data_IF_998009937447
#
_entry.id   IF_998009937447
#
_cell.length_a   1.000
_cell.length_b   1.000
_cell.length_c   1.000
_cell.angle_alpha   90.00
_cell.angle_beta   90.00
_cell.angle_gamma   90.00
#
_symmetry.space_group_name_H-M   'P 1'
#
loop_
_entity.id
_entity.type
_entity.pdbx_description
1 polymer ?
#
# COMPACT_ATOMS: atom_id res chain seq x y z
N UNK A 1 -46.17 -45.52 17.26
CA UNK A 1 -45.55 -45.04 18.24
C UNK A 1 -43.91 -44.61 18.36
N UNK A 2 -43.18 -44.22 17.59
CA UNK A 2 -42.33 -42.33 17.63
C UNK A 2 -41.56 -42.72 19.26
N UNK A 3 -40.22 -42.59 18.64
CA UNK A 3 -39.06 -42.27 19.56
C UNK A 3 -37.93 -44.12 20.50
N UNK A 4 -36.74 -43.99 19.66
CA UNK A 4 -35.62 -43.67 19.64
C UNK A 4 -34.70 -44.05 18.98
N UNK A 5 -34.87 -42.96 17.54
CA UNK A 5 -33.38 -43.20 16.78
C UNK A 5 -33.19 -41.55 16.90
N UNK A 6 -32.22 -41.45 17.88
CA UNK A 6 -31.23 -40.40 18.24
C UNK A 6 -29.88 -39.96 19.29
N UNK A 7 -29.29 -41.43 18.83
CA UNK A 7 -27.73 -40.93 19.81
C UNK A 7 -26.94 -41.48 18.77
N UNK A 8 -27.13 -41.84 17.97
CA UNK A 8 -25.31 -41.93 16.86
C UNK A 8 -25.36 -40.83 15.67
N UNK A 9 -26.36 -39.87 16.01
CA UNK A 9 -25.63 -38.51 15.13
C UNK A 9 -24.99 -37.60 15.99
N UNK A 10 -24.51 -37.43 17.43
CA UNK A 10 -23.82 -36.65 18.12
C UNK A 10 -22.26 -36.96 17.83
N UNK A 11 -22.06 -37.89 17.02
CA UNK A 11 -20.47 -38.26 16.94
C UNK A 11 -20.04 -37.60 15.75
N UNK A 12 -20.53 -36.99 14.70
CA UNK A 12 -20.60 -36.37 13.18
C UNK A 12 -20.14 -34.71 13.29
N UNK A 13 -20.71 -34.31 14.86
CA UNK A 13 -20.51 -33.05 15.43
C UNK A 13 -19.48 -32.48 15.82
N UNK A 14 -18.33 -33.51 16.09
CA UNK A 14 -17.18 -32.71 16.54
C UNK A 14 -15.85 -32.62 15.71
N UNK A 15 -16.53 -32.66 14.08
CA UNK A 15 -15.27 -32.59 13.54
C UNK A 15 -15.19 -31.35 12.80
N UNK A 16 -16.48 -30.66 13.48
CA UNK A 16 -16.22 -29.09 12.97
C UNK A 16 -15.80 -27.88 13.29
N UNK A 17 -14.67 -27.76 14.49
CA UNK A 17 -13.78 -27.12 15.19
C UNK A 17 -12.70 -26.91 14.85
N UNK A 18 -12.23 -27.08 13.42
CA UNK A 18 -11.22 -27.04 12.59
C UNK A 18 -11.18 -25.14 12.51
N UNK A 19 -10.69 -24.75 13.84
CA UNK A 19 -10.38 -23.51 14.03
C UNK A 19 -9.76 -23.25 12.51
N UNK A 20 -10.68 -22.64 11.62
CA UNK A 20 -10.34 -21.20 10.52
C UNK A 20 -10.15 -20.12 11.77
N UNK A 21 -9.42 -19.93 12.09
CA UNK A 21 -8.92 -18.29 12.98
C UNK A 21 -8.93 -17.97 11.42
N UNK A 22 -10.57 -17.33 11.06
CA UNK A 22 -10.07 -15.75 10.01
C UNK A 22 -9.11 -15.06 11.09
N UNK A 23 -7.76 -15.01 10.38
CA UNK A 23 -6.81 -13.94 10.75
C UNK A 23 -6.96 -12.62 10.35
N UNK A 24 -8.23 -11.87 11.68
CA UNK A 24 -8.62 -10.78 11.21
C UNK A 24 -7.51 -10.26 11.23
N UNK A 25 -6.89 -9.31 9.88
CA UNK A 25 -5.82 -8.62 9.51
C UNK A 25 -6.05 -7.47 10.15
N UNK A 26 -5.05 -7.03 11.07
CA UNK A 26 -5.47 -5.98 11.63
C UNK A 26 -4.95 -5.00 10.71
N UNK A 27 -5.93 -3.92 10.61
CA UNK A 27 -5.57 -2.99 9.53
C UNK A 27 -5.40 -1.34 10.00
N UNK A 28 -4.66 -0.75 10.48
CA UNK A 28 -4.22 0.38 10.87
C UNK A 28 -4.81 1.13 9.79
N UNK A 29 -5.32 2.55 9.68
CA UNK A 29 -5.55 3.27 8.17
C UNK A 29 -4.99 4.37 9.27
N UNK A 30 -4.63 5.07 8.76
CA UNK A 30 -3.51 6.49 8.42
C UNK A 30 -4.68 7.60 7.41
N UNK A 31 -5.05 8.69 8.05
CA UNK A 31 -5.59 9.32 7.07
C UNK A 31 -4.64 10.85 6.95
N UNK A 32 -4.51 11.43 5.56
CA UNK A 32 -3.82 12.58 5.58
C UNK A 32 -4.31 13.39 4.27
N UNK A 33 -3.92 14.28 4.46
CA UNK A 33 -4.01 15.64 3.60
C UNK A 33 -3.19 16.27 2.49
N UNK A 34 -2.84 15.75 1.60
CA UNK A 34 -1.53 15.48 -0.08
C UNK A 34 -1.72 17.19 -0.16
N UNK A 35 -0.97 17.43 -0.84
CA UNK A 35 -0.59 19.17 -1.08
C UNK A 35 -0.56 18.90 -2.54
N UNK A 36 -1.37 19.68 -3.03
CA UNK A 36 -1.01 19.94 -4.49
C UNK A 36 -0.54 21.25 -5.26
N UNK A 37 0.51 20.86 -6.12
CA UNK A 37 1.05 22.14 -7.05
C UNK A 37 1.05 21.62 -8.65
N UNK A 38 0.76 23.03 -9.31
CA UNK A 38 0.90 22.51 -10.38
C UNK A 38 1.66 23.96 -11.01
N UNK A 39 2.35 23.39 -11.97
CA UNK A 39 3.90 23.73 -12.76
C UNK A 39 3.51 24.24 -14.10
N UNK A 40 3.68 25.11 -15.03
CA UNK A 40 3.59 25.03 -16.07
C UNK A 40 4.78 24.41 -16.83
N UNK A 41 4.74 23.91 -17.81
CA UNK A 41 6.11 23.45 -18.54
C UNK A 41 6.24 24.35 -20.23
N UNK A 42 5.23 23.80 -20.66
CA UNK A 42 5.04 24.22 -22.26
C UNK A 42 3.32 24.62 -22.45
N UNK A 43 3.24 25.31 -23.81
CA UNK A 43 2.13 25.52 -24.37
C UNK A 43 0.98 24.64 -24.45
N UNK A 44 0.33 24.53 -23.51
CA UNK A 44 -1.05 23.22 -23.58
C UNK A 44 -0.81 22.20 -22.82
N UNK A 45 0.75 22.26 -21.79
CA UNK A 45 1.16 21.26 -20.78
C UNK A 45 1.53 21.86 -19.67
N UNK A 46 1.31 20.98 -18.29
CA UNK A 46 1.16 20.97 -17.08
C UNK A 46 2.20 19.92 -16.28
N UNK A 47 3.06 20.63 -15.57
CA UNK A 47 3.38 19.55 -14.41
C UNK A 47 2.26 18.99 -13.17
N UNK A 48 1.92 18.33 -12.69
CA UNK A 48 0.74 18.35 -11.79
C UNK A 48 2.29 17.61 -10.76
N UNK A 49 2.52 18.29 -9.34
CA UNK A 49 2.71 17.05 -8.31
C UNK A 49 1.79 17.15 -6.77
N UNK A 50 1.95 16.00 -6.28
CA UNK A 50 0.66 15.98 -5.09
C UNK A 50 1.97 15.04 -3.95
N UNK A 51 2.13 15.93 -3.00
CA UNK A 51 3.01 15.60 -2.27
C UNK A 51 2.30 14.79 -0.78
N UNK A 52 2.73 13.86 -0.35
CA UNK A 52 1.84 13.00 0.90
C UNK A 52 0.90 11.97 0.14
N UNK A 53 0.02 11.91 1.59
CA UNK A 53 -1.14 10.54 1.03
C UNK A 53 -2.20 11.24 1.60
N UNK A 54 -3.38 10.30 0.65
CA UNK A 54 -4.92 11.00 1.31
C UNK A 54 -4.73 9.35 2.46
N UNK A 55 -4.79 8.61 2.21
CA UNK A 55 -5.24 6.80 2.98
C UNK A 55 -3.21 5.83 2.82
N UNK A 56 -3.14 5.84 4.27
CA UNK A 56 -1.96 4.78 4.34
C UNK A 56 -2.55 3.65 5.16
N UNK A 57 -2.77 2.26 4.90
CA UNK A 57 -3.21 1.49 5.43
C UNK A 57 -1.93 0.30 5.77
N UNK A 58 -1.96 -0.26 6.71
CA UNK A 58 -1.26 -1.63 6.78
C UNK A 58 -2.17 -3.23 7.11
N UNK A 59 -0.69 -3.55 6.93
CA UNK A 59 -0.76 -5.17 7.44
C UNK A 59 -0.01 -5.38 8.95
N UNK A 60 -0.59 -6.85 8.61
CA UNK A 60 0.19 -7.23 10.10
C UNK A 60 1.60 -7.48 9.85
N UNK A 61 2.08 -7.37 10.86
CA UNK A 61 3.81 -7.06 10.93
C UNK A 61 4.24 -8.25 11.05
N UNK A 62 4.98 -8.67 9.82
CA UNK A 62 6.11 -9.77 9.15
C UNK A 62 7.21 -10.21 9.92
N UNK A 63 7.59 -11.38 9.94
CA UNK A 63 9.07 -11.40 10.63
C UNK A 63 10.04 -12.34 9.16
N UNK A 64 10.89 -11.58 8.52
CA UNK A 64 11.72 -12.81 7.84
C UNK A 64 12.57 -11.57 6.91
N UNK A 65 13.24 -12.67 6.10
CA UNK A 65 13.43 -11.42 4.95
C UNK A 65 13.09 -10.38 4.05
N UNK A 66 13.21 -9.53 4.05
CA UNK A 66 12.80 -8.10 3.35
C UNK A 66 12.52 -8.84 1.86
N UNK A 67 11.47 -8.39 1.06
CA UNK A 67 11.52 -8.88 -0.48
C UNK A 67 12.94 -8.51 -1.03
N UNK A 68 13.37 -9.29 -2.18
CA UNK A 68 14.35 -9.42 -2.60
C UNK A 68 14.76 -8.20 -2.92
N UNK A 69 14.22 -7.53 -4.32
CA UNK A 69 14.45 -6.21 -4.82
C UNK A 69 14.42 -4.71 -3.99
N UNK A 70 14.11 -4.84 -2.66
CA UNK A 70 14.14 -3.97 -1.31
C UNK A 70 15.06 -4.15 -0.36
N UNK A 71 15.81 -5.71 -0.05
CA UNK A 71 16.72 -5.89 0.56
C UNK A 71 18.18 -5.55 -0.35
N UNK A 72 17.86 -5.73 -1.88
CA UNK A 72 19.06 -5.38 -2.44
C UNK A 72 18.92 -3.97 -2.38
N UNK A 73 18.30 -3.29 -3.22
CA UNK A 73 18.18 -1.64 -3.73
C UNK A 73 19.22 -1.30 -2.31
N UNK A 74 18.50 -1.39 -0.95
CA UNK A 74 19.18 -1.21 0.50
C UNK A 74 20.27 -1.15 1.37
N UNK A 75 21.00 -2.66 0.57
CA UNK A 75 21.87 -3.26 1.48
C UNK A 75 21.09 -4.01 2.72
N UNK A 76 20.27 -4.72 2.68
CA UNK A 76 19.21 -4.76 3.90
C UNK A 76 19.31 -6.65 4.10
N UNK A 77 20.10 -7.08 3.60
CA UNK A 77 20.48 -8.73 4.04
C UNK A 77 20.10 -9.36 5.02
N UNK A 78 19.70 -9.87 5.39
CA UNK A 78 18.87 -10.67 6.50
C UNK A 78 17.61 -11.01 7.36
N UNK A 79 17.51 -10.61 8.56
CA UNK A 79 15.80 -11.23 9.22
C UNK A 79 15.55 -9.80 9.56
N UNK A 80 14.25 -9.05 9.52
CA UNK A 80 13.87 -8.10 10.00
C UNK A 80 12.38 -8.54 10.76
N UNK A 81 11.79 -7.47 11.73
CA UNK A 81 10.60 -7.30 12.11
C UNK A 81 9.91 -5.86 11.27
N UNK A 82 8.93 -6.05 9.79
CA UNK A 82 8.47 -5.10 9.17
C UNK A 82 7.19 -5.58 8.75
N UNK A 83 6.71 -4.23 8.33
CA UNK A 83 5.07 -3.84 8.04
C UNK A 83 5.28 -3.79 6.89
N UNK A 84 4.00 -4.14 5.88
CA UNK A 84 3.46 -3.44 4.34
C UNK A 84 2.70 -2.46 4.30
N UNK A 85 2.76 -1.32 3.57
CA UNK A 85 1.91 -0.38 3.60
C UNK A 85 1.80 -0.30 2.61
N UNK A 86 -0.32 0.04 1.99
CA UNK A 86 -0.34 0.48 0.75
C UNK A 86 -0.97 2.16 0.87
N UNK A 87 -0.11 2.86 0.27
CA UNK A 87 -0.34 4.27 0.27
C UNK A 87 -1.12 4.95 -0.98
N UNK A 88 -2.07 5.80 -0.76
CA UNK A 88 -2.95 6.23 -1.56
C UNK A 88 -3.13 7.83 -1.49
N UNK A 89 -2.96 8.51 -3.00
CA UNK A 89 -3.47 9.61 -3.24
C UNK A 89 -4.94 10.11 -4.07
N UNK A 90 -5.58 10.82 -3.18
CA UNK A 90 -7.04 11.10 -3.81
C UNK A 90 -6.88 12.07 -4.61
N UNK A 91 -7.06 12.48 -5.98
CA UNK A 91 -6.80 13.67 -6.67
C UNK A 91 -7.96 14.09 -7.56
N UNK A 92 -8.53 15.36 -6.90
CA UNK A 92 -10.20 15.54 -7.18
C UNK A 92 -10.03 15.93 -8.86
N UNK A 93 -11.11 15.05 -9.60
CA UNK A 93 -10.86 15.80 -10.83
C UNK A 93 -11.14 17.24 -11.59
N UNK A 94 -11.70 17.97 -10.59
CA UNK A 94 -12.18 19.60 -11.16
C UNK A 94 -10.41 19.96 -11.12
N UNK A 95 -9.67 19.54 -10.29
CA UNK A 95 -8.25 19.98 -10.13
C UNK A 95 -6.95 19.45 -11.22
N UNK A 96 -7.89 18.90 -12.16
CA UNK A 96 -6.89 17.58 -13.33
C UNK A 96 -7.65 17.45 -14.16
N UNK A 97 -8.52 18.49 -14.97
CA UNK A 97 -9.60 18.56 -16.15
C UNK A 97 -8.38 18.26 -17.07
N UNK A 98 -8.17 17.35 -17.82
CA UNK A 98 -7.28 16.53 -18.75
C UNK A 98 -5.62 16.43 -18.03
N UNK A 99 -5.85 15.71 -16.88
CA UNK A 99 -4.53 14.97 -16.60
C UNK A 99 -4.24 13.55 -17.54
N UNK A 100 -3.34 13.97 -18.18
CA UNK A 100 -2.49 12.62 -19.12
C UNK A 100 -1.18 11.75 -18.06
N UNK A 101 -1.95 10.74 -17.31
CA UNK A 101 -0.75 9.84 -16.72
C UNK A 101 1.10 10.08 -17.12
N UNK A 102 1.60 10.91 -17.07
CA UNK A 102 3.04 11.31 -17.31
C UNK A 102 3.53 9.69 -16.66
N UNK A 103 4.74 9.13 -17.24
CA UNK A 103 5.65 8.31 -16.30
C UNK A 103 6.07 8.85 -14.79
N UNK A 104 5.44 8.36 -14.02
CA UNK A 104 6.31 9.19 -12.54
C UNK A 104 7.80 8.72 -12.51
N UNK A 105 8.63 9.71 -11.89
CA UNK A 105 10.38 9.23 -11.40
C UNK A 105 9.93 8.04 -10.89
N UNK A 106 10.47 6.87 -11.27
CA UNK A 106 10.35 5.80 -10.54
C UNK A 106 11.36 5.75 -9.35
N UNK A 107 12.37 6.44 -8.85
CA UNK A 107 13.10 6.52 -8.20
C UNK A 107 12.55 7.04 -6.52
N UNK A 108 11.28 7.46 -6.67
CA UNK A 108 10.21 8.31 -6.15
C UNK A 108 9.04 7.95 -5.63
N UNK A 109 8.95 6.90 -6.18
CA UNK A 109 7.81 6.00 -5.95
C UNK A 109 8.01 4.39 -5.01
N UNK A 110 7.12 4.59 -4.27
CA UNK A 110 7.52 2.26 -3.60
C UNK A 110 6.93 1.68 -4.97
N UNK A 111 6.68 0.80 -4.94
CA UNK A 111 6.80 -0.94 -5.21
C UNK A 111 5.15 -1.00 -5.61
N UNK A 112 5.26 -2.40 -6.23
CA UNK A 112 4.03 -2.93 -7.08
C UNK A 112 3.40 -3.80 -5.61
N UNK A 113 1.98 -4.27 -5.42
CA UNK A 113 1.97 -5.22 -4.47
C UNK A 113 2.55 -6.19 -4.07
N UNK A 114 3.44 -6.71 -4.71
CA UNK A 114 3.91 -7.87 -4.71
C UNK A 114 5.48 -7.92 -4.32
N UNK A 115 6.04 -6.72 -4.54
CA UNK A 115 7.72 -6.05 -4.31
C UNK A 115 8.20 -6.62 -4.88
N UNK A 116 8.41 -6.77 -6.64
CA UNK A 116 8.93 -7.46 -7.43
C UNK A 116 9.13 -6.28 -8.23
N UNK A 117 8.67 -4.78 -8.08
CA UNK A 117 9.52 -3.47 -9.06
C UNK A 117 8.73 -2.32 -8.19
N UNK A 118 9.62 -1.19 -8.86
CA UNK A 118 9.16 0.21 -8.57
C UNK A 118 7.67 -0.14 -9.36
N UNK A 119 6.76 0.61 -8.95
CA UNK A 119 5.38 0.89 -9.25
C UNK A 119 4.81 1.84 -9.38
N UNK A 120 3.56 2.04 -9.67
CA UNK A 120 2.54 2.82 -9.32
C UNK A 120 1.43 2.29 -9.59
N UNK A 121 0.34 2.07 -9.11
CA UNK A 121 -1.09 2.06 -9.60
C UNK A 121 -1.90 3.28 -9.69
N UNK A 122 -2.59 3.56 -10.73
CA UNK A 122 -3.28 4.23 -10.75
C UNK A 122 -5.20 3.99 -11.40
N UNK A 123 -6.28 4.69 -11.06
CA UNK A 123 -7.72 4.38 -10.96
C UNK A 123 -8.24 5.85 -11.36
N UNK A 124 -8.60 5.77 -12.52
CA UNK A 124 -9.65 7.06 -12.80
C UNK A 124 -11.19 6.74 -12.17
N UNK A 125 -11.85 7.15 -11.18
CA UNK A 125 -13.27 7.25 -11.13
C UNK A 125 -13.73 8.71 -11.55
N UNK A 126 -15.19 8.58 -11.62
CA UNK A 126 -16.16 9.83 -11.99
C UNK A 126 -15.47 11.17 -11.45
N UNK A 127 -15.65 11.69 -10.28
CA UNK A 127 -14.92 12.24 -9.54
C UNK A 127 -13.52 12.51 -8.64
N UNK A 128 -12.68 11.06 -8.93
CA UNK A 128 -11.46 11.02 -8.39
C UNK A 128 -10.84 10.46 -8.94
N UNK A 129 -9.45 10.87 -9.67
CA UNK A 129 -8.73 10.00 -9.99
C UNK A 129 -7.82 9.82 -8.91
N UNK A 130 -7.50 8.13 -8.13
CA UNK A 130 -6.56 7.43 -7.10
C UNK A 130 -5.33 6.92 -7.80
N UNK A 131 -4.25 7.46 -7.09
CA UNK A 131 -3.11 6.89 -7.17
C UNK A 131 -2.30 6.33 -6.07
N UNK A 132 -1.51 4.61 -5.78
CA UNK A 132 -1.54 4.40 -4.92
C UNK A 132 0.16 3.76 -5.34
N UNK A 133 1.25 2.99 -4.28
CA UNK A 133 2.34 2.31 -4.04
C UNK A 133 2.00 1.73 -3.23
N UNK A 134 2.57 0.67 -2.85
CA UNK A 134 3.48 0.19 -1.35
C UNK A 134 4.86 0.14 -0.85
N UNK A 135 4.61 -0.12 0.18
CA UNK A 135 6.11 0.66 1.21
C UNK A 135 6.42 -0.43 2.33
N UNK A 136 7.53 -0.18 2.80
CA UNK A 136 7.69 -1.05 3.73
C UNK A 136 8.24 -0.32 4.94
N UNK A 137 7.73 -0.85 6.50
CA UNK A 137 8.15 0.17 7.74
C UNK A 137 9.12 -1.33 8.26
N UNK A 138 10.29 -1.03 8.09
CA UNK A 138 11.29 -1.94 9.38
C UNK A 138 11.84 -1.32 10.44
N UNK A 139 11.10 -2.44 11.21
CA UNK A 139 10.76 -1.93 13.11
C UNK A 139 12.18 -2.45 13.12
N UNK A 140 12.34 -3.70 13.75
CA UNK A 140 13.62 -4.14 14.36
C UNK A 140 14.35 -5.07 13.09
N UNK A 141 15.95 -5.07 13.84
CA UNK A 141 16.78 -6.50 13.51
C UNK A 141 16.53 -7.78 13.65
N UNK A 142 17.64 -8.69 13.66
CA UNK A 142 17.15 -9.87 14.28
C UNK A 142 17.61 -10.23 15.60
N UNK A 143 18.30 -9.36 16.24
CA UNK A 143 18.89 -9.06 17.36
C UNK A 143 18.01 -8.51 18.56
N UNK A 144 16.95 -7.90 18.01
CA UNK A 144 15.52 -7.05 17.96
C UNK A 144 15.74 -5.57 18.33
N UNK A 145 17.10 -5.14 18.16
CA UNK A 145 17.43 -3.84 17.98
C UNK A 145 16.59 -3.11 17.10
N UNK A 146 15.92 -2.31 17.46
CA UNK A 146 15.17 -0.45 16.31
C UNK A 146 15.86 -0.42 15.34
N UNK A 147 15.35 -0.62 14.13
CA UNK A 147 15.78 0.05 12.90
C UNK A 147 14.89 1.18 12.46
N UNK A 148 13.76 1.43 12.77
CA UNK A 148 13.25 2.38 12.95
C UNK A 148 12.55 3.06 11.31
N UNK A 149 12.59 2.35 10.24
CA UNK A 149 13.20 3.24 8.77
C UNK A 149 12.19 2.19 7.51
N UNK A 150 11.29 3.69 7.18
CA UNK A 150 10.78 3.66 6.06
C UNK A 150 11.44 3.26 4.55
N UNK A 151 10.91 2.36 4.04
CA UNK A 151 11.53 1.81 2.20
C UNK A 151 10.48 1.91 1.58
N UNK A 152 10.61 2.98 0.50
CA UNK A 152 12.17 3.85 0.02
C UNK A 152 12.13 4.95 1.10
N UNK A 153 10.95 5.36 1.32
CA UNK A 153 10.51 6.99 1.68
C UNK A 153 9.40 6.53 2.71
N UNK A 154 8.75 7.40 3.78
CA UNK A 154 8.12 7.49 4.35
C UNK A 154 6.58 8.53 3.80
N UNK A 155 5.42 7.55 3.95
CA UNK A 155 4.44 8.06 3.63
C UNK A 155 3.67 9.61 3.19
N UNK A 156 4.62 10.58 4.13
CA UNK A 156 4.62 12.01 4.41
C UNK A 156 5.32 12.40 3.32
N UNK A 157 6.44 12.16 2.79
CA UNK A 157 7.37 12.25 1.94
C UNK A 157 7.36 11.87 0.45
N UNK A 158 6.37 11.31 0.14
CA UNK A 158 5.97 10.65 -1.51
C UNK A 158 5.45 11.68 -1.94
N UNK A 159 6.12 12.27 -3.38
CA UNK A 159 5.61 12.66 -3.83
C UNK A 159 5.80 12.79 -5.80
N UNK A 160 4.11 11.96 -5.47
CA UNK A 160 3.88 11.81 -6.87
C UNK A 160 3.74 13.28 -8.19
N UNK A 161 4.19 12.86 -9.09
CA UNK A 161 4.32 13.49 -10.65
C UNK A 161 3.50 13.17 -11.38
N UNK A 162 3.03 13.97 -12.22
CA UNK A 162 2.53 13.66 -13.29
C UNK A 162 2.38 15.06 -14.14
N UNK A 163 1.43 14.73 -15.83
CA UNK A 163 1.31 15.57 -16.42
C UNK A 163 0.03 15.99 -16.77
N UNK A 164 -0.16 17.22 -17.29
CA UNK A 164 -1.65 17.57 -17.55
C UNK A 164 -1.79 18.07 -18.70
N UNK A 165 -2.54 18.13 -19.50
CA UNK A 165 -3.01 18.61 -20.91
C UNK A 165 -3.55 19.91 -20.42
N UNK A 166 -3.52 21.16 -21.37
CA UNK A 166 -4.67 22.16 -21.07
C UNK A 166 -5.09 21.98 -22.64
N UNK A 167 -6.52 21.84 -22.18
CA UNK A 167 -7.29 22.25 -23.34
C UNK A 167 -8.19 23.59 -23.48
#
# INVERSE_FOLDING_TARGET
>A
MKKIVFVFSLFCALFWMGCTKDHVVERVVYKGEPVYSVFPLEENLDSISVKGFSVCTSNNDLKGALPKIVAEEFGMEGVYTYSTYSTVANIPKKKNEHMGFGTPDMKKVGYNEQFESRSVYSYSGDTIATIGTYLIYVKKNESGEAVDRWLPVAPEDLVWSFLSLRM
#
